data_IF_598993089713
#
_entry.id   IF_598993089713
#
_cell.length_a   1.000
_cell.length_b   1.000
_cell.length_c   1.000
_cell.angle_alpha   90.00
_cell.angle_beta   90.00
_cell.angle_gamma   90.00
#
_symmetry.space_group_name_H-M   'P 1'
#
loop_
_entity.id
_entity.type
_entity.pdbx_description
1 polymer ?
#
# COMPACT_ATOMS: atom_id res chain seq x y z
N UNK A 1 -11.26 -15.36 35.36
CA UNK A 1 -9.96 -14.66 33.77
C UNK A 1 -9.78 -13.64 34.62
N UNK A 2 -8.34 -13.65 35.35
CA UNK A 2 -7.71 -12.76 35.57
C UNK A 2 -6.33 -12.73 35.30
N UNK A 3 -5.62 -11.72 34.22
CA UNK A 3 -4.78 -11.89 33.72
C UNK A 3 -3.55 -11.05 34.69
N UNK A 4 -2.38 -11.81 34.49
CA UNK A 4 -1.80 -11.43 35.42
C UNK A 4 0.12 -11.10 34.66
N UNK A 5 0.82 -10.28 35.27
CA UNK A 5 2.28 -9.84 34.61
C UNK A 5 3.60 -10.66 35.30
N UNK A 6 4.23 -11.55 34.95
CA UNK A 6 5.22 -12.00 35.19
C UNK A 6 5.93 -11.12 35.44
N UNK A 7 7.34 -11.62 36.31
CA UNK A 7 8.46 -10.81 36.65
C UNK A 7 9.36 -9.86 35.41
N UNK A 8 8.91 -11.13 34.16
CA UNK A 8 9.76 -10.92 32.94
C UNK A 8 9.21 -10.11 31.90
N UNK A 9 7.76 -9.37 32.00
CA UNK A 9 6.87 -8.98 31.80
C UNK A 9 6.03 -9.20 30.99
N UNK A 10 5.41 -11.17 31.13
CA UNK A 10 4.58 -11.18 30.39
C UNK A 10 3.42 -11.38 30.72
N UNK A 11 1.77 -11.18 30.58
CA UNK A 11 0.76 -11.30 30.47
C UNK A 11 0.15 -12.89 30.30
N UNK A 12 -0.14 -13.78 31.41
CA UNK A 12 -1.13 -14.90 31.29
C UNK A 12 -1.53 -15.29 32.60
N UNK A 13 -2.49 -15.97 31.92
CA UNK A 13 -3.78 -16.56 32.99
C UNK A 13 -3.15 -17.31 34.30
N UNK A 14 -3.38 -16.98 35.24
CA UNK A 14 -2.89 -17.51 36.51
C UNK A 14 -4.20 -19.04 36.85
N UNK A 15 -4.97 -18.43 35.98
CA UNK A 15 -6.26 -19.88 36.48
C UNK A 15 -6.08 -20.90 35.78
N UNK A 16 -5.30 -20.89 34.79
CA UNK A 16 -4.70 -22.06 33.43
C UNK A 16 -3.36 -22.46 34.10
N UNK A 17 -2.52 -21.45 34.17
CA UNK A 17 -0.89 -21.99 34.13
C UNK A 17 -0.48 -21.35 35.91
N UNK A 18 -0.20 -22.39 36.86
CA UNK A 18 0.10 -21.78 37.91
C UNK A 18 1.45 -20.81 37.64
N UNK A 19 2.86 -21.48 36.69
CA UNK A 19 3.77 -20.27 36.43
C UNK A 19 3.75 -20.02 34.56
N UNK A 20 4.52 -18.75 34.71
CA UNK A 20 4.44 -17.90 32.95
C UNK A 20 4.93 -19.43 32.20
N UNK A 21 3.74 -19.48 31.45
CA UNK A 21 4.21 -20.41 30.39
C UNK A 21 5.15 -19.86 28.99
N UNK A 22 5.83 -18.90 29.24
CA UNK A 22 6.40 -17.70 28.18
C UNK A 22 7.65 -17.92 28.69
N UNK A 23 8.17 -18.16 30.31
CA UNK A 23 9.42 -17.97 31.04
C UNK A 23 10.29 -18.83 30.99
N UNK A 24 10.08 -20.29 30.06
CA UNK A 24 10.62 -21.54 30.45
C UNK A 24 10.26 -22.12 29.12
N UNK A 25 9.73 -22.42 27.99
CA UNK A 25 9.63 -22.50 26.67
C UNK A 25 10.16 -21.04 25.58
N UNK A 26 11.20 -21.25 24.99
CA UNK A 26 11.87 -20.30 23.97
C UNK A 26 10.41 -20.41 22.63
N UNK A 27 9.17 -19.64 22.80
CA UNK A 27 8.85 -19.31 21.88
C UNK A 27 8.57 -17.29 21.97
N UNK A 28 9.70 -16.46 21.23
CA UNK A 28 9.83 -15.47 21.63
C UNK A 28 9.36 -15.07 19.88
N UNK A 29 8.28 -14.64 20.00
CA UNK A 29 7.07 -14.07 18.97
C UNK A 29 7.80 -12.33 19.29
N UNK A 30 8.32 -11.59 18.42
CA UNK A 30 8.63 -10.63 18.31
C UNK A 30 9.98 -10.04 19.02
N UNK A 31 11.09 -11.30 19.61
CA UNK A 31 12.18 -10.73 20.54
C UNK A 31 13.61 -11.59 19.28
N UNK A 32 14.22 -10.00 18.62
CA UNK A 32 15.66 -10.66 17.89
C UNK A 32 16.23 -10.55 18.87
N UNK A 33 17.38 -11.93 19.29
CA UNK A 33 18.48 -11.74 19.92
C UNK A 33 19.40 -12.45 19.23
N UNK A 34 20.98 -12.28 19.48
CA UNK A 34 22.11 -12.23 18.89
C UNK A 34 22.29 -13.98 19.21
N UNK A 35 22.81 -14.68 17.72
CA UNK A 35 22.84 -16.26 17.99
C UNK A 35 24.43 -15.88 18.39
N UNK A 36 24.73 -16.31 19.91
CA UNK A 36 25.78 -16.61 20.60
C UNK A 36 26.20 -17.89 20.15
N UNK A 37 27.57 -17.31 19.28
CA UNK A 37 28.77 -18.28 19.02
C UNK A 37 29.39 -19.14 20.11
N UNK A 38 28.66 -20.55 20.14
CA UNK A 38 29.66 -21.28 21.52
C UNK A 38 28.64 -22.85 20.65
N UNK A 39 30.04 -23.49 20.89
CA UNK A 39 29.81 -24.88 20.42
C UNK A 39 29.80 -25.83 19.25
N UNK A 40 30.24 -25.75 17.96
CA UNK A 40 30.21 -26.92 17.49
C UNK A 40 31.58 -27.00 16.79
N UNK A 41 32.24 -27.75 17.01
CA UNK A 41 33.81 -27.56 16.81
C UNK A 41 33.74 -28.43 15.69
N UNK A 42 33.92 -28.11 13.92
CA UNK A 42 34.18 -28.57 12.62
C UNK A 42 35.10 -28.40 11.82
N UNK A 43 36.23 -28.84 12.38
CA UNK A 43 37.64 -28.83 11.57
C UNK A 43 37.50 -28.21 10.49
N UNK A 44 37.68 -26.72 9.83
CA UNK A 44 38.30 -26.45 8.23
C UNK A 44 39.58 -26.20 8.34
N UNK A 45 40.61 -27.14 7.58
CA UNK A 45 41.98 -26.10 7.30
C UNK A 45 42.08 -24.90 6.75
N UNK A 46 43.55 -24.16 7.23
CA UNK A 46 43.69 -23.10 6.88
C UNK A 46 43.74 -22.98 5.65
N UNK A 47 43.66 -21.53 4.78
CA UNK A 47 43.78 -20.92 3.52
C UNK A 47 43.49 -19.81 3.49
N UNK A 48 44.28 -18.66 3.73
CA UNK A 48 44.51 -17.41 2.65
C UNK A 48 42.91 -16.95 2.48
N UNK A 49 43.30 -15.32 3.11
CA UNK A 49 42.31 -14.47 2.10
C UNK A 49 41.47 -13.23 3.14
N UNK A 50 42.64 -11.94 3.58
CA UNK A 50 42.28 -10.91 3.56
C UNK A 50 40.96 -10.46 3.36
N UNK A 51 39.90 -9.51 4.03
CA UNK A 51 38.87 -8.23 3.48
C UNK A 51 38.06 -8.60 4.89
N UNK A 52 37.81 -8.03 6.01
CA UNK A 52 37.10 -7.60 6.82
C UNK A 52 36.05 -6.15 6.59
N UNK A 53 34.73 -6.08 6.73
CA UNK A 53 34.13 -5.28 6.75
C UNK A 53 34.23 -3.88 7.52
N UNK A 54 34.45 -2.89 7.51
CA UNK A 54 34.57 -2.18 8.63
C UNK A 54 33.39 -1.66 9.73
N UNK A 55 33.89 -1.71 10.49
CA UNK A 55 33.30 -1.83 12.06
C UNK A 55 32.49 -0.58 12.37
N UNK A 56 31.04 -0.11 12.07
CA UNK A 56 30.63 1.54 12.32
C UNK A 56 30.74 1.76 14.35
N UNK A 57 31.61 3.04 14.36
CA UNK A 57 31.38 3.36 15.48
C UNK A 57 30.24 3.92 16.20
N UNK A 58 29.63 4.25 16.96
CA UNK A 58 28.62 5.43 17.30
C UNK A 58 29.59 6.52 18.00
N UNK A 59 28.35 7.60 16.96
CA UNK A 59 28.68 9.02 17.25
C UNK A 59 28.01 9.25 19.02
N UNK A 60 28.83 9.82 19.52
CA UNK A 60 28.64 10.29 21.00
C UNK A 60 27.92 11.53 20.73
N UNK A 61 26.56 11.75 20.69
CA UNK A 61 26.26 13.27 21.21
C UNK A 61 26.28 13.40 22.60
N UNK A 62 27.09 14.43 23.12
CA UNK A 62 26.88 15.65 24.38
C UNK A 62 24.87 15.92 24.30
N UNK A 63 24.72 16.05 25.59
CA UNK A 63 22.95 16.67 25.58
C UNK A 63 22.92 18.57 25.61
N UNK A 64 23.00 18.64 24.27
CA UNK A 64 22.64 20.17 24.46
C UNK A 64 21.17 20.13 24.68
N UNK A 65 20.90 21.10 25.78
CA UNK A 65 19.70 21.49 26.06
C UNK A 65 18.99 22.87 25.28
N UNK A 66 17.45 21.80 25.28
CA UNK A 66 16.27 22.68 24.57
C UNK A 66 14.77 21.74 24.70
N UNK A 67 14.18 21.79 25.48
CA UNK A 67 12.22 21.92 25.27
C UNK A 67 11.86 21.33 24.12
N UNK A 68 10.76 20.20 25.09
CA UNK A 68 9.37 20.02 24.61
C UNK A 68 9.21 18.64 24.06
N UNK A 69 8.10 18.07 23.64
CA UNK A 69 7.74 17.17 23.25
C UNK A 69 7.77 17.35 21.91
N UNK A 70 8.50 16.38 20.85
CA UNK A 70 8.42 17.00 19.85
C UNK A 70 6.78 16.44 18.78
N UNK A 71 6.53 17.56 18.26
CA UNK A 71 5.71 17.32 17.15
C UNK A 71 5.95 15.88 16.40
N UNK A 72 5.02 15.20 16.44
CA UNK A 72 5.68 14.29 15.10
C UNK A 72 4.89 15.13 13.87
N UNK A 73 6.18 15.49 13.06
CA UNK A 73 5.88 16.48 11.52
C UNK A 73 4.90 15.20 11.30
N UNK A 74 3.87 16.01 10.31
CA UNK A 74 2.47 15.18 9.69
C UNK A 74 3.35 14.86 8.76
N UNK A 75 3.04 13.43 7.97
CA UNK A 75 3.76 12.97 6.99
C UNK A 75 3.04 13.95 5.68
N UNK A 76 3.67 14.61 5.84
CA UNK A 76 3.25 15.99 4.76
C UNK A 76 3.68 15.61 3.03
N UNK A 77 3.00 14.25 2.93
CA UNK A 77 3.06 13.92 1.61
C UNK A 77 1.25 13.80 1.00
N UNK A 78 0.85 15.44 1.13
CA UNK A 78 -0.02 16.03 0.86
C UNK A 78 0.17 15.91 -0.64
N UNK A 79 0.07 15.29 -2.13
CA UNK A 79 0.42 15.82 -3.15
C UNK A 79 -0.82 16.57 -3.20
N UNK A 80 -0.86 17.67 -3.61
CA UNK A 80 -1.64 19.25 -4.20
C UNK A 80 -1.08 18.21 -5.73
N UNK A 81 -1.97 18.48 -6.55
CA UNK A 81 -3.45 18.80 -6.20
C UNK A 81 -4.53 18.39 -6.86
N UNK A 82 -5.41 17.37 -6.23
CA UNK A 82 -6.70 17.66 -6.92
C UNK A 82 -7.41 18.65 -7.65
N UNK A 83 -7.56 18.78 -8.70
CA UNK A 83 -8.25 20.00 -9.33
C UNK A 83 -9.52 20.13 -8.37
N UNK A 84 -9.60 20.65 -6.94
CA UNK A 84 -10.07 21.19 -6.40
C UNK A 84 -10.70 22.43 -6.54
N UNK A 85 -11.50 22.95 -6.93
CA UNK A 85 -12.15 24.72 -6.57
C UNK A 85 -12.09 25.03 -5.58
N UNK A 86 -12.15 26.59 -5.61
CA UNK A 86 -11.72 26.92 -4.14
C UNK A 86 -12.86 26.46 -2.85
N UNK A 87 -13.89 26.05 -3.52
CA UNK A 87 -14.88 25.40 -2.39
C UNK A 87 -14.27 23.72 -2.32
N UNK A 88 -13.11 23.29 -2.21
CA UNK A 88 -13.10 22.11 -2.12
C UNK A 88 -13.58 21.12 -2.96
N UNK A 89 -14.83 21.19 -4.20
CA UNK A 89 -15.38 19.69 -4.75
C UNK A 89 -13.80 19.94 -5.62
N UNK A 90 -13.73 18.16 -5.95
CA UNK A 90 -12.87 18.09 -7.07
C UNK A 90 -13.82 17.69 -8.45
N UNK A 91 -13.86 18.42 -9.61
CA UNK A 91 -14.58 18.05 -10.78
C UNK A 91 -14.83 16.72 -11.34
N UNK A 92 -15.81 16.18 -11.39
CA UNK A 92 -15.77 14.91 -12.35
C UNK A 92 -15.45 14.73 -13.51
N UNK A 93 -14.53 13.97 -14.14
CA UNK A 93 -14.22 14.23 -15.24
C UNK A 93 -14.81 12.49 -15.92
N UNK A 94 -15.25 11.61 -15.15
CA UNK A 94 -15.63 10.55 -15.92
C UNK A 94 -16.42 9.54 -15.10
N UNK A 95 -16.57 8.55 -15.30
CA UNK A 95 -17.11 7.27 -14.50
C UNK A 95 -16.54 6.13 -14.47
N UNK A 96 -15.97 5.33 -13.41
CA UNK A 96 -16.26 3.87 -14.16
C UNK A 96 -17.67 2.81 -13.18
N UNK A 97 -18.48 1.95 -13.85
CA UNK A 97 -19.58 1.57 -13.59
C UNK A 97 -19.48 0.08 -13.67
N UNK A 98 -19.34 -0.82 -12.59
CA UNK A 98 -19.35 -2.08 -11.92
C UNK A 98 -20.47 -2.26 -12.78
N UNK A 99 -20.32 -3.35 -14.14
CA UNK A 99 -21.18 -4.26 -14.66
C UNK A 99 -21.41 -5.66 -14.71
N UNK A 100 -20.48 -5.82 -13.49
CA UNK A 100 -19.91 -7.40 -12.98
C UNK A 100 -19.35 -7.16 -11.84
N UNK A 101 -19.41 -8.38 -11.06
CA UNK A 101 -19.09 -8.70 -9.93
C UNK A 101 -19.57 -8.55 -8.43
N UNK A 102 -19.55 -8.40 -7.44
CA UNK A 102 -19.81 -8.72 -5.92
C UNK A 102 -20.74 -6.63 -5.65
N UNK A 103 -20.52 -5.71 -6.63
CA UNK A 103 -20.72 -4.30 -6.41
C UNK A 103 -21.72 -4.10 -7.74
N UNK A 104 -22.39 -5.42 -8.59
CA UNK A 104 -23.00 -4.54 -10.13
C UNK A 104 -23.74 -3.25 -9.81
N UNK A 105 -23.92 -2.52 -11.00
CA UNK A 105 -25.01 -1.16 -10.61
C UNK A 105 -24.38 0.04 -9.83
N UNK A 106 -22.78 -0.01 -9.00
CA UNK A 106 -22.02 0.85 -8.37
C UNK A 106 -21.50 1.58 -9.24
N UNK A 107 -21.29 2.87 -9.19
CA UNK A 107 -20.61 3.74 -10.31
C UNK A 107 -19.20 3.74 -9.10
N UNK A 108 -18.14 5.05 -9.91
CA UNK A 108 -17.23 5.46 -8.87
C UNK A 108 -17.15 6.71 -9.72
N UNK A 109 -16.26 8.01 -9.82
CA UNK A 109 -16.06 9.19 -10.02
C UNK A 109 -14.68 9.56 -9.92
N UNK A 110 -14.48 9.36 -11.00
CA UNK A 110 -12.93 10.15 -11.81
C UNK A 110 -12.91 11.39 -11.40
N UNK A 111 -11.91 12.02 -11.01
CA UNK A 111 -11.67 13.49 -11.31
C UNK A 111 -10.37 13.71 -12.36
N UNK A 112 -10.03 14.71 -11.87
CA UNK A 112 -8.60 15.50 -12.86
C UNK A 112 -7.61 15.08 -12.43
N UNK A 113 -6.89 15.19 -13.44
CA UNK A 113 -5.43 14.24 -13.48
C UNK A 113 -5.25 12.75 -12.91
N UNK A 114 -4.36 12.16 -12.33
CA UNK A 114 -4.66 10.58 -12.32
C UNK A 114 -5.21 9.90 -11.25
N UNK A 115 -5.99 8.90 -11.36
CA UNK A 115 -6.75 8.17 -10.31
C UNK A 115 -6.55 7.51 -10.15
N UNK A 116 -5.71 6.65 -9.42
CA UNK A 116 -5.20 4.96 -8.61
C UNK A 116 -6.68 4.05 -8.53
N UNK A 117 -6.56 3.18 -8.76
CA UNK A 117 -7.69 2.29 -8.93
C UNK A 117 -7.14 1.01 -8.11
N UNK A 118 -7.42 0.62 -6.90
CA UNK A 118 -7.42 -0.57 -6.00
C UNK A 118 -7.94 -0.98 -4.92
N UNK A 119 -7.66 -1.75 -4.25
CA UNK A 119 -8.41 -2.60 -2.92
C UNK A 119 -8.07 -1.46 -1.74
N UNK A 120 -7.30 -1.11 -1.50
CA UNK A 120 -6.61 -0.58 -0.67
C UNK A 120 -7.42 1.21 -0.11
N UNK A 121 -7.56 1.67 0.62
CA UNK A 121 -7.93 2.54 0.97
C UNK A 121 -7.37 4.17 0.65
N UNK A 122 -6.35 3.95 0.33
CA UNK A 122 -5.22 5.03 -0.31
C UNK A 122 -4.95 5.37 -2.10
N UNK A 123 -6.11 4.43 -2.17
CA UNK A 123 -6.62 4.30 -3.62
C UNK A 123 -8.26 5.26 -3.88
N UNK A 124 -7.42 6.41 -5.25
CA UNK A 124 -9.02 7.20 -5.33
C UNK A 124 -10.61 6.40 -5.71
N UNK A 125 -10.20 5.28 -6.25
CA UNK A 125 -10.98 4.19 -6.84
C UNK A 125 -11.26 3.34 -5.92
N UNK A 126 -11.57 3.08 -4.77
CA UNK A 126 -11.56 1.63 -3.96
C UNK A 126 -12.54 1.09 -4.31
N UNK A 127 -12.06 -0.19 -4.47
CA UNK A 127 -12.64 -1.57 -5.09
C UNK A 127 -12.34 -2.97 -4.08
N UNK A 128 -12.51 -2.36 -2.45
CA UNK A 128 -12.21 -2.98 -1.64
C UNK A 128 -13.16 -4.55 -1.30
N UNK A 129 -13.95 -4.50 -2.34
CA UNK A 129 -14.98 -6.02 -2.43
C UNK A 129 -14.49 -6.81 -2.83
N UNK A 130 -13.64 -7.11 -3.95
CA UNK A 130 -13.07 -8.18 -4.54
C UNK A 130 -11.51 -8.47 -4.08
N UNK A 131 -11.32 -9.76 -3.32
CA UNK A 131 -10.18 -10.32 -3.02
C UNK A 131 -8.95 -10.53 -4.11
N UNK A 132 -9.55 -10.79 -5.40
CA UNK A 132 -8.84 -10.95 -6.59
C UNK A 132 -7.72 -9.72 -6.96
N UNK A 133 -8.32 -8.24 -6.66
CA UNK A 133 -7.41 -7.33 -7.22
C UNK A 133 -6.40 -6.72 -5.79
N UNK A 134 -5.32 -6.37 -6.89
CA UNK A 134 -4.13 -5.80 -5.52
C UNK A 134 -4.44 -4.59 -4.64
N UNK A 135 -3.65 -4.35 -3.37
CA UNK A 135 -3.97 -3.68 -2.81
C UNK A 135 -3.68 -2.16 -3.31
N UNK A 136 -2.34 -1.97 -3.71
CA UNK A 136 -2.20 -0.59 -3.98
C UNK A 136 -2.53 -0.87 -5.73
N UNK A 137 -2.98 0.34 -6.32
CA UNK A 137 -3.07 0.91 -7.19
C UNK A 137 -2.84 -0.45 -8.23
N UNK A 138 -3.67 -1.17 -9.11
CA UNK A 138 -4.02 -2.07 -9.85
C UNK A 138 -4.14 -1.58 -11.14
N UNK A 139 -4.78 -0.23 -11.64
CA UNK A 139 -4.11 0.90 -12.79
C UNK A 139 -4.79 2.10 -12.25
N UNK A 140 -4.20 2.59 -13.34
CA UNK A 140 -3.88 4.19 -13.23
C UNK A 140 -5.09 4.59 -14.42
N UNK A 141 -5.76 5.71 -13.98
CA UNK A 141 -6.48 6.18 -15.04
C UNK A 141 -6.04 7.62 -14.84
N UNK A 142 -5.33 8.18 -15.93
CA UNK A 142 -5.46 9.72 -15.92
C UNK A 142 -6.31 10.17 -17.18
N UNK A 143 -6.48 11.71 -16.60
CA UNK A 143 -7.52 12.18 -17.73
C UNK A 143 -5.74 13.64 -18.11
N UNK A 144 -6.12 13.68 -19.33
CA UNK A 144 -5.18 15.08 -20.33
C UNK A 144 -6.76 15.85 -20.14
N UNK A 145 -6.31 17.16 -19.46
CA UNK A 145 -7.36 18.70 -19.94
C UNK A 145 -6.77 19.10 -21.24
N UNK A 146 -5.29 19.18 -21.67
CA UNK A 146 -5.14 20.12 -22.93
C UNK A 146 -5.96 19.24 -24.33
N UNK A 147 -5.71 17.79 -23.98
CA UNK A 147 -6.07 17.06 -25.17
C UNK A 147 -7.31 16.57 -25.02
N UNK A 148 -7.74 16.27 -23.65
CA UNK A 148 -9.83 15.91 -23.37
C UNK A 148 -9.59 14.55 -23.89
N UNK A 149 -8.34 13.88 -23.41
CA UNK A 149 -8.42 12.25 -23.40
C UNK A 149 -7.72 11.82 -22.01
N UNK A 150 -8.78 10.23 -21.88
CA UNK A 150 -8.17 9.67 -20.96
C UNK A 150 -7.12 8.34 -21.64
N UNK A 151 -6.16 8.17 -20.41
CA UNK A 151 -5.27 7.23 -20.85
C UNK A 151 -5.32 5.80 -19.50
N UNK A 152 -5.10 4.58 -19.93
CA UNK A 152 -5.06 3.52 -18.78
C UNK A 152 -3.76 3.29 -19.04
N UNK A 153 -3.69 2.70 -17.74
CA UNK A 153 -1.89 2.53 -17.94
C UNK A 153 -1.69 1.10 -16.48
N UNK A 154 -0.88 0.10 -16.09
CA UNK A 154 -0.95 -0.67 -15.09
C UNK A 154 -0.14 -0.04 -14.16
N UNK A 155 -0.21 -0.56 -13.02
CA UNK A 155 0.14 -0.05 -12.35
C UNK A 155 1.59 -0.82 -11.86
N UNK A 156 2.35 -0.25 -11.03
CA UNK A 156 4.06 -0.58 -10.98
C UNK A 156 4.14 -2.17 -10.23
N UNK A 157 3.05 -2.31 -9.39
CA UNK A 157 3.05 -3.43 -8.14
C UNK A 157 1.98 -4.19 -7.99
N UNK A 158 1.09 -4.80 -9.12
CA UNK A 158 0.32 -5.34 -9.44
C UNK A 158 0.63 -7.04 -9.00
N UNK A 159 0.13 -7.83 -8.67
CA UNK A 159 -0.06 -9.39 -9.10
C UNK A 159 -0.72 -9.47 -9.81
N UNK A 160 -2.19 -9.18 -9.97
CA UNK A 160 -3.09 -9.78 -11.32
C UNK A 160 -2.78 -9.45 -12.30
N UNK A 161 -2.74 -10.00 -13.42
CA UNK A 161 -3.56 -9.53 -14.71
C UNK A 161 -4.92 -8.47 -14.64
N UNK A 162 -5.02 -7.26 -15.23
CA UNK A 162 -5.69 -6.30 -16.10
C UNK A 162 -5.81 -6.87 -16.91
N UNK A 163 -7.42 -6.57 -17.65
CA UNK A 163 -7.55 -6.58 -19.00
C UNK A 163 -8.47 -5.64 -19.49
N UNK A 164 -7.84 -5.22 -20.89
CA UNK A 164 -8.77 -3.71 -21.41
C UNK A 164 -9.54 -4.07 -22.72
N UNK A 165 -11.07 -4.42 -22.63
CA UNK A 165 -11.66 -5.33 -23.41
C UNK A 165 -11.24 -6.52 -24.05
N UNK A 166 -10.93 -7.57 -22.85
CA UNK A 166 -10.48 -8.88 -23.05
C UNK A 166 -9.26 -8.99 -23.32
N UNK A 167 -8.39 -7.94 -23.51
CA UNK A 167 -6.68 -8.24 -24.41
C UNK A 167 -5.96 -7.57 -22.99
N UNK A 168 -4.93 -8.53 -22.43
CA UNK A 168 -3.94 -8.10 -21.27
C UNK A 168 -3.49 -6.39 -21.67
N UNK A 169 -3.80 -6.05 -20.32
CA UNK A 169 -2.82 -4.40 -20.59
C UNK A 169 -1.92 -4.50 -19.92
N UNK A 170 -1.29 -4.03 -20.78
CA UNK A 170 0.81 -4.73 -20.62
C UNK A 170 1.06 -3.08 -20.61
N UNK A 171 0.86 -2.24 -21.27
CA UNK A 171 1.44 -0.34 -22.03
C UNK A 171 0.40 0.22 -21.51
N UNK A 172 0.46 1.38 -21.09
CA UNK A 172 -0.65 2.53 -21.18
C UNK A 172 -1.39 2.92 -22.75
N UNK A 173 -2.21 2.33 -22.76
CA UNK A 173 -3.15 2.56 -23.91
C UNK A 173 -4.43 4.20 -23.26
N UNK A 174 -5.01 4.64 -24.68
CA UNK A 174 -6.07 4.86 -24.73
C UNK A 174 -7.17 4.95 -24.21
N UNK A 175 -7.71 5.03 -23.46
CA UNK A 175 -8.97 4.66 -22.70
C UNK A 175 -10.06 5.60 -23.49
N UNK A 176 -11.22 4.19 -24.31
CA UNK A 176 -12.48 5.41 -24.62
C UNK A 176 -13.62 5.03 -24.09
N UNK A 177 -14.56 5.75 -24.56
CA UNK A 177 -16.01 5.50 -24.04
C UNK A 177 -16.76 4.17 -24.31
N UNK A 178 -17.10 3.55 -23.30
CA UNK A 178 -17.39 2.49 -23.03
C UNK A 178 -16.10 0.98 -23.41
N UNK A 179 -15.08 1.32 -23.02
CA UNK A 179 -14.47 0.29 -22.33
C UNK A 179 -14.46 -0.34 -21.58
N UNK A 180 -13.99 -1.71 -21.42
CA UNK A 180 -14.48 -2.81 -20.34
C UNK A 180 -13.46 -3.53 -20.09
N UNK A 181 -12.70 -2.76 -18.92
CA UNK A 181 -11.83 -3.30 -18.07
C UNK A 181 -12.30 -4.11 -16.64
N UNK A 182 -11.08 -5.30 -16.90
CA UNK A 182 -11.66 -6.37 -15.91
C UNK A 182 -10.33 -6.39 -15.00
N UNK A 183 -10.36 -6.62 -13.56
CA UNK A 183 -9.62 -6.70 -12.49
C UNK A 183 -10.54 -7.76 -11.29
N UNK A 184 -9.36 -8.48 -11.54
CA UNK A 184 -9.83 -9.69 -10.32
C UNK A 184 -11.11 -10.86 -11.20
N UNK A 185 -12.20 -10.69 -10.37
CA UNK A 185 -13.94 -10.71 -10.57
C UNK A 185 -14.53 -9.64 -10.94
N UNK A 186 -13.30 -8.51 -10.88
CA UNK A 186 -15.10 -7.36 -11.33
C UNK A 186 -14.86 -6.84 -12.85
N UNK A 187 -15.92 -6.62 -13.50
CA UNK A 187 -15.61 -5.44 -14.57
C UNK A 187 -16.51 -4.22 -14.19
N UNK A 188 -15.38 -3.46 -14.94
CA UNK A 188 -16.24 -2.25 -14.63
C UNK A 188 -16.07 -1.58 -16.27
N UNK A 189 -17.26 -0.39 -16.67
CA UNK A 189 -17.39 0.05 -17.90
C UNK A 189 -17.15 1.42 -17.58
N UNK A 190 -16.41 1.83 -18.13
CA UNK A 190 -15.90 3.09 -18.41
C UNK A 190 -17.07 4.20 -19.58
N UNK A 191 -16.97 5.76 -18.97
CA UNK A 191 -17.98 6.20 -18.87
C UNK A 191 -17.43 7.95 -19.05
N UNK A 192 -16.99 8.11 -20.38
CA UNK A 192 -16.21 9.79 -20.35
C UNK A 192 -17.28 10.78 -20.03
N UNK A 193 -17.16 11.56 -19.12
CA UNK A 193 -18.20 12.74 -18.54
C UNK A 193 -17.79 14.13 -19.67
N UNK A 194 -16.17 14.24 -19.60
CA UNK A 194 -15.46 15.29 -20.24
C UNK A 194 -14.96 14.55 -21.55
N UNK A 195 -15.71 15.28 -22.69
CA UNK A 195 -15.32 15.10 -24.12
C UNK A 195 -15.83 16.31 -24.87
N UNK A 196 -15.79 16.17 -26.36
CA UNK A 196 -16.11 16.98 -27.27
C UNK A 196 -17.02 18.40 -27.12
N UNK A 197 -18.21 17.78 -26.22
CA UNK A 197 -19.53 18.55 -25.67
C UNK A 197 -19.26 19.23 -24.74
N UNK A 198 -17.90 18.45 -23.74
CA UNK A 198 -17.86 19.54 -22.55
C UNK A 198 -16.82 18.89 -22.26
N UNK A 199 -15.98 20.30 -20.92
CA UNK A 199 -14.92 20.11 -20.35
C UNK A 199 -15.36 21.16 -19.11
N UNK A 200 -14.50 21.01 -18.02
CA UNK A 200 -14.59 21.76 -17.06
C UNK A 200 -13.11 23.00 -17.64
N UNK A 201 -13.64 23.87 -18.29
CA UNK A 201 -12.83 24.68 -18.43
C UNK A 201 -12.25 25.53 -17.37
#
# INVERSE_FOLDING_TARGET
MSIVQCPKGHNYDNEKHAQCPYCSGSQAIGITVPLDNTGLQEEIPAGAGEGGFPKTMPVSMEPAQGQGPGVTEPYQNVTQGLDINEEGVSAVTGWLVCIEGKKKGKDFRLHGERNFVGRAGSNDVVLNFDDKISSVANIIISYDDEENEFYIQPGEHQKNNVKLNGKLLLIPETLKDNDIIKLGETKLLFRKFCNSDFCWE
#
